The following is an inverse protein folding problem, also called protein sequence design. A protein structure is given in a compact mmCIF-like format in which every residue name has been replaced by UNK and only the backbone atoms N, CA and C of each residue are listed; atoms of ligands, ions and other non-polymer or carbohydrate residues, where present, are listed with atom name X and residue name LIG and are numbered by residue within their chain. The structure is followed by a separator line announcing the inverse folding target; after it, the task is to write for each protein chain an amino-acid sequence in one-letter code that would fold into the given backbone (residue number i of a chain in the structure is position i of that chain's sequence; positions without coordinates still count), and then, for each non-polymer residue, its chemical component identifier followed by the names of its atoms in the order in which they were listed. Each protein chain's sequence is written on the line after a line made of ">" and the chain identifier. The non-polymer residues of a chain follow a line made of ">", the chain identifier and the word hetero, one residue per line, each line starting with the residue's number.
data_IF_679316943560
#
_entry.id   IF_679316943560
#
_cell.length_a   1.000
_cell.length_b   1.000
_cell.length_c   1.000
_cell.angle_alpha   90.00
_cell.angle_beta   90.00
_cell.angle_gamma   90.00
#
_symmetry.space_group_name_H-M   'P 1'
#
loop_
_entity.id
_entity.type
_entity.pdbx_description
1 polymer ?
#
# COMPACT_ATOMS: atom_id res chain seq x y z
N UNK A 1 32.76 -32.29 86.07
CA UNK A 1 31.97 -33.36 84.87
C UNK A 1 30.79 -33.39 84.67
N UNK A 2 29.84 -32.59 85.09
CA UNK A 2 28.20 -31.98 84.45
C UNK A 2 28.70 -30.86 83.84
N UNK A 3 29.40 -29.79 83.57
CA UNK A 3 29.20 -28.45 83.19
C UNK A 3 29.55 -29.26 81.65
N UNK A 4 30.31 -29.88 81.30
CA UNK A 4 30.80 -30.60 79.91
C UNK A 4 30.23 -31.00 78.81
N UNK A 5 28.94 -31.51 79.95
CA UNK A 5 27.74 -32.51 79.23
C UNK A 5 26.71 -31.67 78.75
N UNK A 6 26.36 -30.52 79.37
CA UNK A 6 25.45 -29.81 79.19
C UNK A 6 25.48 -28.82 77.94
N UNK A 7 27.08 -28.18 77.80
CA UNK A 7 27.68 -27.50 76.92
C UNK A 7 27.79 -28.14 75.20
N UNK A 8 28.11 -29.33 75.50
CA UNK A 8 28.28 -30.45 74.18
C UNK A 8 27.09 -30.82 73.49
N UNK A 9 25.84 -30.67 74.71
CA UNK A 9 24.77 -30.72 74.10
C UNK A 9 24.04 -29.33 73.65
N UNK A 10 24.17 -28.39 74.33
CA UNK A 10 23.80 -27.06 73.48
C UNK A 10 24.86 -26.50 72.15
N UNK A 11 25.83 -26.98 71.74
CA UNK A 11 26.61 -27.05 70.46
C UNK A 11 26.16 -27.92 69.65
N UNK A 12 25.57 -29.20 70.24
CA UNK A 12 24.89 -30.27 69.34
C UNK A 12 23.51 -29.80 68.85
N UNK A 13 22.77 -29.35 69.49
CA UNK A 13 21.39 -28.59 69.55
C UNK A 13 21.67 -27.34 68.30
N UNK A 14 22.41 -26.54 68.81
CA UNK A 14 22.61 -25.32 68.01
C UNK A 14 23.04 -25.87 66.53
N UNK A 15 24.02 -26.77 66.37
CA UNK A 15 24.77 -26.87 64.85
C UNK A 15 23.55 -27.35 64.30
N UNK A 16 22.56 -28.67 64.89
CA UNK A 16 21.49 -29.37 63.95
C UNK A 16 20.35 -27.80 63.43
N UNK A 17 20.15 -27.32 64.88
CA UNK A 17 18.76 -26.15 64.51
C UNK A 17 19.68 -25.11 63.10
N UNK A 18 20.98 -25.05 63.18
CA UNK A 18 21.53 -24.21 61.94
C UNK A 18 21.60 -24.99 60.84
N UNK A 19 21.73 -26.27 60.74
CA UNK A 19 21.51 -26.71 59.13
C UNK A 19 20.35 -27.12 58.62
N UNK A 20 19.12 -27.15 59.99
CA UNK A 20 17.74 -27.25 59.65
C UNK A 20 17.49 -25.63 59.09
N UNK A 21 17.90 -24.62 59.55
CA UNK A 21 17.82 -23.28 59.06
C UNK A 21 18.02 -23.00 57.58
N UNK A 22 18.96 -23.55 57.72
CA UNK A 22 19.88 -23.82 56.14
C UNK A 22 19.05 -24.44 54.88
N UNK A 23 18.76 -25.72 55.30
CA UNK A 23 17.72 -26.86 54.58
C UNK A 23 16.95 -25.77 53.85
N UNK A 24 16.25 -24.71 54.78
CA UNK A 24 15.13 -24.32 54.58
C UNK A 24 14.83 -23.41 53.70
N UNK A 25 16.53 -22.55 54.16
CA UNK A 25 16.43 -21.50 53.21
C UNK A 25 16.68 -21.76 52.22
N UNK A 26 17.62 -22.86 51.77
CA UNK A 26 17.59 -23.40 50.01
C UNK A 26 16.48 -24.05 49.73
N UNK A 27 15.59 -24.73 50.51
CA UNK A 27 13.90 -24.81 49.97
C UNK A 27 13.13 -24.12 49.22
N UNK A 28 13.32 -22.46 50.30
CA UNK A 28 12.71 -20.88 49.88
C UNK A 28 13.32 -21.13 48.89
N UNK A 29 14.53 -20.79 48.11
CA UNK A 29 15.09 -20.28 47.42
C UNK A 29 14.89 -20.87 46.14
N UNK A 30 14.98 -22.61 46.72
CA UNK A 30 14.78 -23.77 45.38
C UNK A 30 13.38 -22.99 44.75
N UNK A 31 12.34 -23.28 45.72
CA UNK A 31 11.06 -23.16 45.41
C UNK A 31 10.55 -21.76 45.00
N UNK A 32 11.20 -20.74 45.51
CA UNK A 32 11.24 -18.93 44.59
C UNK A 32 11.62 -19.14 43.52
N UNK A 33 13.05 -19.55 42.78
CA UNK A 33 13.58 -20.37 41.65
C UNK A 33 12.68 -20.65 40.62
N UNK A 34 11.81 -21.77 41.20
CA UNK A 34 10.62 -22.96 40.31
C UNK A 34 9.60 -22.21 39.92
N UNK A 35 8.93 -21.20 41.33
CA UNK A 35 8.37 -20.49 40.55
C UNK A 35 8.90 -18.89 39.86
N UNK A 36 9.97 -18.81 39.75
CA UNK A 36 10.24 -17.73 38.61
C UNK A 36 10.31 -18.36 37.59
N UNK A 37 10.93 -19.27 37.25
CA UNK A 37 11.15 -20.05 36.18
C UNK A 37 9.66 -20.72 35.30
N UNK A 38 8.87 -20.93 36.05
CA UNK A 38 7.46 -20.93 35.45
C UNK A 38 6.47 -19.84 35.25
N UNK A 39 6.92 -18.77 36.05
CA UNK A 39 6.27 -17.57 35.12
C UNK A 39 7.08 -16.31 34.34
N UNK A 40 8.58 -16.86 34.01
CA UNK A 40 9.10 -16.81 32.57
C UNK A 40 7.75 -17.81 31.81
N UNK A 41 6.85 -16.67 31.19
CA UNK A 41 5.56 -17.62 30.21
C UNK A 41 6.52 -17.92 28.84
N UNK A 42 5.88 -19.45 28.61
CA UNK A 42 6.37 -20.08 27.30
C UNK A 42 6.32 -19.02 26.35
N UNK A 43 7.10 -18.99 25.31
CA UNK A 43 6.85 -17.67 24.33
C UNK A 43 6.26 -18.13 23.73
N UNK A 44 4.81 -17.44 23.35
CA UNK A 44 3.75 -17.24 22.46
C UNK A 44 4.49 -16.93 21.26
N UNK A 45 3.58 -18.25 20.40
CA UNK A 45 4.06 -17.70 18.70
C UNK A 45 3.21 -17.10 18.22
N UNK A 46 3.06 -16.63 17.14
CA UNK A 46 2.39 -15.82 16.27
C UNK A 46 1.71 -17.01 15.60
N UNK A 47 1.05 -17.43 16.22
CA UNK A 47 -0.31 -18.41 15.44
C UNK A 47 -0.77 -17.94 13.55
N UNK A 48 -1.84 -17.15 14.02
CA UNK A 48 -2.49 -16.22 12.98
C UNK A 48 -2.30 -14.58 12.78
N UNK A 49 -2.84 -14.40 11.51
CA UNK A 49 -2.64 -12.97 11.05
C UNK A 49 -4.02 -12.91 10.67
N UNK A 50 -4.71 -11.56 10.84
CA UNK A 50 -5.89 -11.56 10.04
C UNK A 50 -6.00 -9.76 9.42
N UNK A 51 -5.92 -10.11 8.15
CA UNK A 51 -5.61 -9.23 6.84
C UNK A 51 -7.54 -8.75 6.62
N UNK A 52 -7.44 -7.48 6.67
CA UNK A 52 -8.58 -6.65 6.25
C UNK A 52 -8.22 -4.84 5.74
N UNK A 53 -8.75 -4.45 4.49
CA UNK A 53 -9.09 -3.60 3.94
C UNK A 53 -8.22 -3.67 2.47
N UNK A 54 -7.62 -4.62 2.25
CA UNK A 54 -7.13 -5.13 1.05
C UNK A 54 -7.76 -5.32 -0.33
N UNK A 55 -7.74 -4.49 -1.11
CA UNK A 55 -8.58 -5.21 -2.65
C UNK A 55 -7.58 -5.27 -3.73
N UNK A 56 -6.84 -5.18 -3.82
CA UNK A 56 -5.86 -5.12 -4.97
C UNK A 56 -4.75 -5.93 -4.15
N UNK A 57 -4.07 -5.68 -3.24
CA UNK A 57 -2.68 -6.28 -2.87
C UNK A 57 -3.66 -7.85 -2.80
N UNK A 58 -2.78 -8.51 -2.74
CA UNK A 58 -2.84 -9.97 -2.47
C UNK A 58 -2.58 -10.22 -0.75
N UNK A 59 -3.36 -11.09 -0.22
CA UNK A 59 -2.94 -11.87 1.33
C UNK A 59 -1.19 -12.33 1.26
N UNK A 60 -0.59 -12.82 0.31
CA UNK A 60 0.08 -13.53 0.35
C UNK A 60 1.54 -12.50 0.06
N UNK A 61 1.38 -11.48 -0.68
CA UNK A 61 2.15 -10.37 -0.56
C UNK A 61 2.15 -9.20 0.65
N UNK A 62 1.45 -8.63 1.56
CA UNK A 62 1.09 -8.38 2.55
C UNK A 62 2.14 -9.16 3.83
N UNK A 63 1.82 -10.58 3.29
CA UNK A 63 2.52 -11.41 4.14
C UNK A 63 4.03 -11.24 3.95
N UNK A 64 4.51 -11.39 3.13
CA UNK A 64 5.91 -11.54 2.55
C UNK A 64 6.58 -9.50 2.96
N UNK A 65 5.60 -8.76 2.75
CA UNK A 65 6.02 -7.84 3.04
C UNK A 65 6.32 -7.50 4.58
N UNK A 66 6.17 -7.98 5.50
CA UNK A 66 5.77 -8.35 6.89
C UNK A 66 7.41 -8.86 6.85
N UNK A 67 8.08 -9.94 6.35
CA UNK A 67 9.16 -10.31 6.52
C UNK A 67 8.72 -10.93 8.00
N UNK A 68 7.95 -11.55 8.29
CA UNK A 68 7.54 -12.27 9.70
C UNK A 68 7.99 -13.88 9.35
N UNK A 69 8.88 -14.39 10.40
CA UNK A 69 9.50 -15.82 9.90
C UNK A 69 8.66 -16.67 11.23
N UNK A 70 8.13 -18.11 10.30
CA UNK A 70 7.19 -18.82 11.65
C UNK A 70 8.45 -19.11 12.72
N UNK A 71 7.22 -18.90 13.84
CA UNK A 71 8.08 -19.36 15.08
C UNK A 71 8.66 -17.95 15.40
N UNK A 72 8.09 -16.67 14.86
CA UNK A 72 8.33 -15.41 15.56
C UNK A 72 8.02 -15.38 17.08
N UNK A 73 8.42 -15.24 18.24
CA UNK A 73 7.58 -14.89 19.07
C UNK A 73 6.79 -13.89 18.98
N UNK A 74 5.32 -13.66 19.64
CA UNK A 74 4.67 -12.43 19.55
C UNK A 74 5.04 -11.53 20.83
N UNK A 75 5.74 -12.18 21.34
CA UNK A 75 5.89 -10.52 22.85
C UNK A 75 7.12 -10.10 22.27
N UNK A 76 8.00 -10.40 21.07
CA UNK A 76 9.04 -9.43 20.83
C UNK A 76 8.71 -9.25 19.08
N UNK A 77 7.73 -8.77 18.82
CA UNK A 77 6.85 -8.16 17.83
C UNK A 77 7.00 -6.92 18.26
N UNK A 78 7.79 -6.13 17.14
CA UNK A 78 7.80 -4.68 17.12
C UNK A 78 6.18 -4.01 15.99
N UNK A 79 5.25 -4.06 16.54
CA UNK A 79 4.05 -3.50 15.75
C UNK A 79 4.81 -2.39 14.65
N UNK A 80 5.24 -0.67 15.77
CA UNK A 80 5.31 0.35 14.73
C UNK A 80 6.39 -0.22 13.34
N UNK A 81 7.36 -1.41 13.69
CA UNK A 81 8.31 -1.33 12.83
C UNK A 81 7.09 -2.33 11.46
N UNK A 82 6.41 -2.93 11.68
CA UNK A 82 5.80 -4.00 10.94
C UNK A 82 4.92 -2.95 10.09
N UNK A 83 4.11 -2.07 10.91
CA UNK A 83 3.65 -0.82 10.10
C UNK A 83 4.31 0.16 9.47
N UNK A 84 5.61 0.45 9.81
CA UNK A 84 6.53 1.16 8.82
C UNK A 84 6.72 0.11 7.76
N UNK A 85 6.87 -1.05 7.76
CA UNK A 85 7.40 -1.71 6.66
C UNK A 85 6.79 -1.77 5.54
N UNK A 86 5.18 -1.74 5.78
CA UNK A 86 4.01 -2.24 5.33
C UNK A 86 3.66 -0.74 4.55
N UNK A 87 3.89 0.39 5.39
CA UNK A 87 3.40 1.99 4.90
C UNK A 87 4.78 2.13 3.89
N UNK A 88 6.33 1.39 3.26
CA UNK A 88 6.89 1.86 2.31
C UNK A 88 6.55 1.53 1.16
N UNK A 89 5.48 0.31 1.00
CA UNK A 89 5.13 -0.15 -0.25
C UNK A 89 4.31 1.27 -0.86
N UNK A 90 4.35 1.44 -2.14
CA UNK A 90 3.61 2.45 -3.26
C UNK A 90 2.74 2.43 -3.03
N UNK A 91 1.69 1.12 -2.97
CA UNK A 91 0.08 1.03 -2.87
C UNK A 91 -0.42 0.92 -1.39
N UNK A 92 0.36 0.86 -0.63
CA UNK A 92 -0.13 1.20 0.66
C UNK A 92 -0.33 2.80 1.55
N UNK A 93 -1.33 2.97 1.12
CA UNK A 93 -1.49 4.43 2.12
C UNK A 93 -1.58 4.66 3.68
N UNK A 94 -2.02 3.56 4.17
CA UNK A 94 -2.01 3.04 6.02
C UNK A 94 -1.88 1.98 5.84
N UNK A 95 -1.46 1.86 7.38
CA UNK A 95 -1.29 -0.05 7.92
C UNK A 95 -1.64 0.38 9.15
N UNK A 96 -2.50 -0.60 9.95
CA UNK A 96 -2.45 -0.23 11.64
C UNK A 96 -2.44 -1.68 11.82
N UNK A 97 -1.56 -2.41 12.90
CA UNK A 97 -1.47 -3.68 13.23
C UNK A 97 -1.52 -3.32 14.97
N UNK A 98 -2.38 -4.41 14.87
CA UNK A 98 -2.97 -4.54 16.57
C UNK A 98 -2.56 -6.39 17.05
N UNK A 99 -2.35 -6.17 18.08
CA UNK A 99 -2.71 -7.67 18.76
C UNK A 99 -4.12 -8.05 19.41
N UNK A 100 -4.78 -8.76 18.85
CA UNK A 100 -6.39 -9.45 18.67
C UNK A 100 -6.17 -10.22 20.16
N UNK A 101 -5.18 -11.08 20.29
CA UNK A 101 -5.62 -12.04 21.28
C UNK A 101 -4.25 -12.05 21.12
N UNK A 102 -3.80 -13.23 22.32
CA UNK A 102 -2.47 -13.65 23.06
C UNK A 102 -1.59 -14.76 21.75
N UNK A 103 -2.16 -14.49 20.52
CA UNK A 103 -1.30 -15.59 19.41
C UNK A 103 -1.53 -14.28 17.66
N UNK A 104 -2.58 -13.79 17.67
CA UNK A 104 -3.21 -13.32 17.05
C UNK A 104 -2.85 -11.73 16.19
N UNK A 105 -2.31 -11.34 15.22
CA UNK A 105 -2.38 -9.62 14.80
C UNK A 105 -3.82 -9.59 13.60
N UNK A 106 -4.12 -8.65 14.39
CA UNK A 106 -5.30 -8.24 13.33
C UNK A 106 -4.18 -6.84 12.51
N UNK A 107 -4.13 -6.74 10.78
CA UNK A 107 -3.60 -5.79 10.32
C UNK A 107 -4.56 -5.62 9.33
N UNK A 108 -4.94 -3.90 9.72
CA UNK A 108 -5.73 -3.29 8.55
C UNK A 108 -5.07 -2.34 7.68
N UNK A 109 -5.38 -2.75 6.72
CA UNK A 109 -4.87 -1.96 5.14
C UNK A 109 -5.69 -1.11 4.93
N UNK A 110 -5.32 0.25 4.06
CA UNK A 110 -6.06 1.29 3.25
C UNK A 110 -4.92 1.06 2.34
N UNK A 111 -5.58 0.88 0.76
CA UNK A 111 -4.90 0.83 -0.47
C UNK A 111 -5.24 2.54 -0.66
N UNK A 112 -4.02 2.77 -1.70
CA UNK A 112 -3.66 4.11 -2.58
C UNK A 112 -4.67 3.09 -3.74
N UNK A 113 -5.56 4.04 -4.15
CA UNK A 113 -6.23 4.19 -5.59
C UNK A 113 -5.56 4.56 -6.43
N UNK A 114 -5.49 4.03 -7.87
CA UNK A 114 -5.14 4.28 -9.07
C UNK A 114 -6.14 5.24 -9.80
N UNK A 115 -5.67 6.45 -10.27
CA UNK A 115 -6.39 7.22 -10.52
C UNK A 115 -6.04 7.50 -12.59
N UNK A 116 -5.23 6.52 -12.79
CA UNK A 116 -4.31 7.02 -14.33
C UNK A 116 -3.53 5.66 -14.51
N UNK A 117 -3.57 4.88 -15.74
CA UNK A 117 -1.99 4.76 -15.83
C UNK A 117 -1.08 5.56 -16.89
N UNK A 118 0.06 5.17 -16.91
CA UNK A 118 1.48 5.95 -17.30
C UNK A 118 1.90 5.04 -18.42
N UNK A 119 2.18 5.25 -19.89
CA UNK A 119 2.94 4.71 -20.38
C UNK A 119 3.97 5.50 -21.00
N UNK A 120 5.02 5.40 -20.69
CA UNK A 120 6.52 6.20 -20.48
C UNK A 120 7.73 5.20 -20.80
N UNK A 121 8.34 5.28 -21.86
CA UNK A 121 9.14 4.67 -21.92
C UNK A 121 8.90 3.28 -21.97
N UNK A 122 8.19 2.39 -22.92
CA UNK A 122 7.67 1.10 -23.19
C UNK A 122 7.49 0.55 -21.97
N UNK A 123 7.10 1.09 -20.65
CA UNK A 123 6.41 0.70 -19.35
C UNK A 123 5.08 1.34 -18.87
N UNK A 124 4.34 0.81 -18.43
CA UNK A 124 2.90 0.91 -17.79
C UNK A 124 3.01 1.45 -16.22
N UNK A 125 2.68 2.24 -15.83
CA UNK A 125 2.61 3.28 -14.87
C UNK A 125 1.09 3.22 -13.77
N UNK A 126 0.64 2.59 -12.82
CA UNK A 126 -0.19 2.92 -12.17
C UNK A 126 0.18 4.10 -11.40
N UNK A 127 -0.82 5.26 -11.22
CA UNK A 127 -0.40 6.59 -10.54
C UNK A 127 -1.90 6.64 -9.82
N UNK A 128 -1.38 7.21 -8.97
CA UNK A 128 -2.46 8.10 -7.65
C UNK A 128 -2.63 9.06 -8.00
N UNK A 129 -3.53 10.13 -7.55
CA UNK A 129 -4.10 11.47 -7.35
C UNK A 129 -2.85 12.50 -7.38
N UNK A 130 -2.04 12.24 -6.22
CA UNK A 130 -1.01 12.65 -5.90
C UNK A 130 0.23 12.52 -6.73
N UNK A 131 0.21 11.71 -7.87
CA UNK A 131 1.06 11.28 -9.20
C UNK A 131 2.51 10.52 -8.95
N UNK A 132 2.06 9.44 -7.71
CA UNK A 132 2.65 8.62 -6.74
C UNK A 132 2.56 7.89 -8.08
N UNK A 133 3.78 6.67 -8.17
CA UNK A 133 3.79 5.40 -8.70
C UNK A 133 3.15 4.37 -7.81
N UNK A 134 2.04 3.60 -8.25
CA UNK A 134 1.68 2.47 -7.31
C UNK A 134 2.57 1.62 -7.72
N UNK A 135 2.49 1.11 -8.84
CA UNK A 135 3.31 -0.54 -9.60
C UNK A 135 3.63 0.21 -11.14
N UNK A 136 4.41 -0.23 -11.49
CA UNK A 136 5.22 -0.41 -12.63
C UNK A 136 5.24 -2.37 -13.48
N UNK A 137 4.63 -1.89 -14.46
CA UNK A 137 4.15 -3.03 -15.54
C UNK A 137 3.37 -4.43 -14.79
N UNK A 138 2.64 -4.18 -13.79
CA UNK A 138 2.00 -4.83 -12.77
C UNK A 138 -0.06 -4.11 -12.72
N UNK A 139 -0.49 -3.70 -13.92
CA UNK A 139 -0.99 -3.44 -13.66
C UNK A 139 -2.34 -4.05 -13.08
N UNK A 140 -2.96 -3.37 -12.44
CA UNK A 140 -4.28 -4.02 -11.42
C UNK A 140 -5.72 -3.42 -11.22
N UNK A 141 -5.56 -2.32 -12.16
CA UNK A 141 -6.92 -1.46 -12.20
C UNK A 141 -7.31 -1.20 -14.06
N UNK A 142 -8.30 -2.04 -14.56
CA UNK A 142 -8.11 -1.93 -16.07
C UNK A 142 -8.59 -1.07 -16.92
N UNK A 143 -10.09 -0.52 -15.87
CA UNK A 143 -10.70 0.50 -16.63
C UNK A 143 -10.73 1.86 -16.40
N UNK A 144 -8.78 2.34 -16.46
CA UNK A 144 -8.74 3.64 -16.21
C UNK A 144 -8.16 4.07 -17.73
N UNK A 145 -7.69 5.17 -17.69
CA UNK A 145 -7.49 5.98 -18.93
C UNK A 145 -6.07 6.17 -18.82
N UNK A 146 -5.45 6.01 -20.08
CA UNK A 146 -3.58 5.63 -19.90
C UNK A 146 -3.48 7.09 -20.70
N UNK A 147 -2.43 7.54 -19.95
CA UNK A 147 -1.86 8.81 -20.00
C UNK A 147 -0.37 8.36 -21.05
N UNK A 148 -0.02 8.78 -22.28
CA UNK A 148 0.94 8.17 -23.04
C UNK A 148 1.49 9.59 -23.18
N UNK A 149 3.37 9.28 -23.40
CA UNK A 149 4.61 10.30 -23.82
C UNK A 149 5.90 10.15 -23.09
N UNK A 150 6.57 10.78 -23.26
CA UNK A 150 7.88 10.63 -22.65
C UNK A 150 7.60 11.34 -21.23
N UNK A 151 7.95 11.07 -19.96
CA UNK A 151 7.55 11.28 -19.00
C UNK A 151 8.75 10.42 -18.27
N UNK A 152 9.65 11.51 -17.50
CA UNK A 152 10.84 11.33 -16.60
C UNK A 152 10.37 11.24 -15.09
N UNK A 153 10.65 9.66 -14.40
CA UNK A 153 10.13 9.31 -13.16
C UNK A 153 11.41 9.51 -12.11
N UNK A 154 11.21 9.99 -11.12
CA UNK A 154 12.41 9.97 -10.01
C UNK A 154 11.44 10.09 -8.90
N UNK A 155 12.43 9.22 -7.86
CA UNK A 155 11.42 8.71 -6.63
C UNK A 155 10.62 7.96 -6.63
N UNK A 156 9.66 7.51 -7.48
CA UNK A 156 8.83 7.13 -6.90
C UNK A 156 7.62 8.19 -7.51
N UNK A 157 7.84 9.39 -8.32
CA UNK A 157 6.76 10.06 -8.72
C UNK A 157 7.54 10.75 -10.39
N UNK A 158 6.35 11.33 -10.80
CA UNK A 158 6.39 11.63 -11.96
C UNK A 158 6.47 13.46 -11.72
N UNK A 159 7.86 13.63 -12.27
CA UNK A 159 8.03 14.99 -11.96
C UNK A 159 8.23 15.59 -13.17
N UNK A 160 7.00 15.86 -14.15
CA UNK A 160 7.55 16.54 -15.25
C UNK A 160 6.43 17.70 -15.49
N UNK A 161 6.41 19.16 -15.58
CA UNK A 161 5.74 19.94 -15.24
C UNK A 161 4.34 19.38 -16.76
N UNK A 162 4.87 19.10 -17.92
CA UNK A 162 4.00 19.14 -18.76
C UNK A 162 2.64 17.46 -18.56
N UNK A 163 3.63 16.92 -17.80
CA UNK A 163 2.87 15.91 -17.23
C UNK A 163 1.91 16.20 -16.59
N UNK A 164 2.27 16.89 -15.25
CA UNK A 164 1.59 17.79 -14.73
C UNK A 164 -0.07 18.49 -15.18
N UNK A 165 0.35 19.23 -15.71
CA UNK A 165 -0.73 20.22 -16.74
C UNK A 165 -1.64 19.38 -17.59
N UNK A 166 -1.25 18.60 -18.54
CA UNK A 166 -1.89 17.21 -19.09
C UNK A 166 -2.94 16.31 -18.41
N UNK A 167 -2.36 15.91 -16.93
CA UNK A 167 -3.18 15.26 -16.10
C UNK A 167 -4.01 16.04 -15.38
N UNK A 168 -3.55 17.23 -15.10
CA UNK A 168 -4.68 18.30 -14.22
C UNK A 168 -6.07 18.68 -15.36
N UNK A 169 -5.54 18.98 -16.55
CA UNK A 169 -6.37 19.13 -18.04
C UNK A 169 -7.14 17.70 -18.26
N UNK A 170 -6.73 16.95 -18.13
CA UNK A 170 -7.77 15.34 -18.57
C UNK A 170 -8.44 15.43 -17.17
N UNK A 171 -7.75 15.55 -16.27
CA UNK A 171 -9.01 15.30 -14.64
C UNK A 171 -10.09 16.31 -14.78
N UNK A 172 -10.25 17.89 -15.31
CA UNK A 172 -10.28 18.52 -15.57
C UNK A 172 -11.66 18.11 -16.43
N UNK A 173 -11.41 17.92 -17.76
CA UNK A 173 -12.51 17.52 -18.67
C UNK A 173 -13.13 16.16 -17.98
N UNK A 174 -12.94 15.25 -17.12
CA UNK A 174 -13.58 13.99 -16.77
C UNK A 174 -14.54 14.65 -15.76
N UNK A 175 -13.67 15.52 -15.21
CA UNK A 175 -15.06 16.45 -13.90
C UNK A 175 -16.13 16.81 -14.82
N UNK A 176 -15.80 17.87 -16.00
CA UNK A 176 -16.48 18.77 -16.51
C UNK A 176 -18.21 17.67 -17.38
N UNK A 177 -17.55 16.95 -17.81
CA UNK A 177 -18.45 15.53 -18.54
C UNK A 177 -17.73 14.23 -18.24
N UNK A 178 -18.44 13.64 -17.01
CA UNK A 178 -18.09 12.50 -16.13
C UNK A 178 -17.90 11.14 -17.74
N UNK A 179 -18.91 11.18 -18.36
CA UNK A 179 -19.21 10.40 -19.79
C UNK A 179 -18.10 10.12 -21.11
N UNK A 180 -17.02 11.35 -20.67
CA UNK A 180 -15.39 11.37 -21.01
C UNK A 180 -14.85 9.99 -20.79
N UNK A 181 -15.23 9.81 -19.26
CA UNK A 181 -14.20 8.68 -18.34
C UNK A 181 -14.38 7.30 -19.31
N UNK A 182 -15.66 7.18 -19.29
CA UNK A 182 -15.60 5.67 -19.87
C UNK A 182 -15.21 5.74 -21.48
N UNK A 183 -15.27 6.46 -22.10
CA UNK A 183 -14.86 6.62 -23.90
C UNK A 183 -13.84 6.96 -24.18
N UNK A 184 -12.72 7.83 -23.26
CA UNK A 184 -11.46 7.95 -23.44
C UNK A 184 -10.55 6.53 -22.98
N UNK A 185 -10.15 6.00 -23.76
CA UNK A 185 -8.92 5.08 -23.60
C UNK A 185 -7.50 5.79 -23.26
N UNK A 186 -7.12 6.61 -23.85
CA UNK A 186 -5.79 7.06 -23.86
C UNK A 186 -5.76 8.40 -24.48
N UNK A 187 -4.91 9.45 -23.55
CA UNK A 187 -4.15 10.34 -23.76
C UNK A 187 -3.07 10.39 -24.36
N UNK A 188 -2.74 10.80 -25.29
CA UNK A 188 -0.95 11.22 -25.92
C UNK A 188 -0.78 12.34 -25.93
N UNK A 189 0.06 12.64 -25.19
CA UNK A 189 1.27 14.15 -25.35
C UNK A 189 2.51 13.31 -26.29
N UNK A 190 2.71 14.20 -27.57
CA UNK A 190 3.50 14.42 -28.30
C UNK A 190 4.71 15.03 -27.93
N UNK A 191 6.31 14.69 -28.09
CA UNK A 191 7.08 15.41 -27.93
C UNK A 191 7.54 17.25 -28.34
N UNK A 192 6.10 17.07 -29.61
CA UNK A 192 5.90 19.16 -30.00
C UNK A 192 5.38 19.41 -29.20
N UNK A 193 4.60 18.65 -28.22
CA UNK A 193 3.20 19.47 -27.41
C UNK A 193 1.87 19.21 -27.43
N UNK A 194 1.82 18.53 -29.28
CA UNK A 194 0.55 17.97 -29.11
C UNK A 194 -0.32 17.36 -28.74
N UNK A 195 -1.30 17.56 -28.41
CA UNK A 195 -2.54 16.43 -27.28
C UNK A 195 -3.29 15.42 -28.37
N UNK A 196 -3.60 14.12 -28.48
CA UNK A 196 -4.53 13.61 -28.69
C UNK A 196 -5.37 12.26 -27.66
N UNK A 197 -6.99 12.44 -27.95
CA UNK A 197 -7.36 11.96 -27.23
C UNK A 197 -7.86 10.85 -28.26
N UNK A 198 -7.45 9.43 -27.58
CA UNK A 198 -8.38 7.90 -28.55
C UNK A 198 -9.21 7.48 -27.72
N UNK A 199 -10.62 7.38 -28.40
CA UNK A 199 -11.86 7.06 -28.01
C UNK A 199 -12.24 5.61 -28.58
N UNK A 200 -12.57 4.51 -27.69
CA UNK A 200 -12.19 3.40 -28.03
C UNK A 200 -13.35 2.49 -28.35
N UNK A 201 -14.71 2.70 -27.20
CA UNK A 201 -16.01 2.57 -27.48
C UNK A 201 -17.14 3.44 -27.29
N UNK A 202 -18.22 3.88 -27.71
CA UNK A 202 -18.59 2.43 -29.15
C UNK A 202 -17.63 3.89 -30.42
N UNK A 203 -16.99 4.25 -30.39
CA UNK A 203 -16.05 4.77 -31.41
C UNK A 203 -14.51 4.68 -31.50
N UNK A 204 -14.48 4.01 -32.14
CA UNK A 204 -12.70 3.96 -32.35
C UNK A 204 -12.59 5.49 -33.51
N UNK A 205 -12.00 6.37 -32.61
CA UNK A 205 -11.95 7.44 -32.99
C UNK A 205 -10.32 8.17 -32.39
N UNK A 206 -9.38 8.79 -33.63
CA UNK A 206 -8.57 9.86 -32.74
C UNK A 206 -8.71 10.76 -32.67
N UNK A 207 -8.72 12.22 -32.05
CA UNK A 207 -8.95 13.63 -31.83
C UNK A 207 -7.48 14.41 -31.63
N UNK A 208 -7.48 15.29 -32.20
CA UNK A 208 -6.05 16.51 -32.24
C UNK A 208 -6.83 17.55 -31.43
N UNK A 209 -6.33 17.63 -30.66
CA UNK A 209 -6.83 18.83 -29.92
C UNK A 209 -5.85 20.09 -29.48
N UNK A 210 -4.76 20.13 -30.01
CA UNK A 210 -3.88 21.06 -30.38
C UNK A 210 -2.40 21.39 -28.58
N UNK A 211 -2.05 21.95 -28.86
CA UNK A 211 -0.91 21.99 -27.60
C UNK A 211 -1.53 22.24 -25.93
N UNK A 212 -2.59 22.53 -25.92
CA UNK A 212 -3.37 23.06 -25.02
C UNK A 212 -4.71 22.52 -25.04
N UNK A 213 -5.08 21.82 -23.80
CA UNK A 213 -6.86 21.46 -23.90
C UNK A 213 -7.47 22.81 -22.81
N UNK A 214 -7.90 23.42 -23.52
CA UNK A 214 -9.07 24.88 -23.17
C UNK A 214 -10.52 24.14 -22.68
N UNK A 215 -11.07 24.69 -21.96
CA UNK A 215 -12.23 24.36 -21.50
C UNK A 215 -13.46 24.23 -22.86
N UNK A 216 -13.17 25.28 -23.74
CA UNK A 216 -13.75 24.95 -25.01
C UNK A 216 -13.35 23.90 -25.84
N UNK A 217 -12.06 23.40 -26.33
CA UNK A 217 -11.86 22.17 -26.13
C UNK A 217 -12.41 20.72 -25.68
N UNK A 218 -12.38 21.12 -24.54
CA UNK A 218 -13.24 19.80 -23.80
C UNK A 218 -14.64 19.81 -24.29
N UNK A 219 -15.30 21.41 -24.24
CA UNK A 219 -16.75 21.05 -24.85
C UNK A 219 -16.54 20.54 -26.38
N UNK A 220 -15.58 21.01 -27.10
CA UNK A 220 -15.80 20.25 -28.40
C UNK A 220 -16.09 18.86 -28.41
N UNK A 221 -14.37 18.14 -27.92
CA UNK A 221 -14.17 16.98 -27.39
C UNK A 221 -15.54 15.94 -27.35
N UNK A 222 -16.28 16.55 -26.44
CA UNK A 222 -17.89 16.10 -25.66
C UNK A 222 -18.89 15.89 -26.79
N UNK A 223 -18.98 16.98 -27.70
CA UNK A 223 -19.77 17.84 -28.49
C UNK A 223 -19.26 16.24 -29.63
N UNK A 224 -17.92 16.14 -30.43
CA UNK A 224 -17.90 15.96 -31.38
C UNK A 224 -17.90 14.03 -31.20
N UNK A 225 -17.80 13.81 -29.72
CA UNK A 225 -18.20 12.27 -29.63
C UNK A 225 -19.18 11.91 -29.53
N UNK A 226 -20.11 13.11 -28.57
CA UNK A 226 -21.82 12.66 -29.25
C UNK A 226 -22.39 12.62 -30.69
N UNK A 227 -22.00 13.37 -31.55
CA UNK A 227 -22.53 13.68 -32.51
C UNK A 227 -22.11 12.44 -33.51
N UNK A 228 -20.56 11.98 -33.57
CA UNK A 228 -20.19 10.74 -33.91
C UNK A 228 -20.96 9.71 -33.58
N UNK A 229 -21.26 9.11 -32.40
CA UNK A 229 -21.94 8.47 -31.66
C UNK A 229 -23.07 8.19 -32.54
N UNK A 230 -24.03 9.57 -32.37
CA UNK A 230 -25.66 9.73 -32.68
C UNK A 230 -25.82 9.20 -34.12
N UNK A 231 -24.57 9.97 -34.97
CA UNK A 231 -24.93 9.85 -36.31
C UNK A 231 -24.53 8.72 -37.17
N UNK A 232 -23.60 7.66 -36.22
CA UNK A 232 -22.42 7.01 -36.76
C UNK A 232 -21.93 6.75 -37.80
N UNK A 233 -21.22 8.22 -37.31
CA UNK A 233 -20.04 8.75 -38.23
C UNK A 233 -18.62 7.95 -37.98
N UNK A 234 -18.48 7.01 -39.24
CA UNK A 234 -17.13 6.49 -39.35
C UNK A 234 -15.90 7.23 -39.63
N UNK A 235 -14.90 7.23 -38.50
CA UNK A 235 -13.75 8.65 -39.01
C UNK A 235 -12.18 8.17 -38.73
N UNK A 236 -11.49 7.83 -38.87
CA UNK A 236 -10.19 7.65 -37.86
C UNK A 236 -9.17 8.75 -37.30
N UNK A 237 -9.72 9.93 -37.71
CA UNK A 237 -8.77 11.16 -37.01
C UNK A 237 -9.66 12.30 -37.47
N UNK A 238 -10.05 12.77 -36.81
CA UNK A 238 -10.78 14.26 -36.23
C UNK A 238 -10.22 15.70 -35.44
N UNK A 239 -9.84 16.80 -36.49
CA UNK A 239 -9.01 18.14 -35.83
C UNK A 239 -9.84 18.53 -34.95
N UNK A 240 -9.90 19.13 -34.35
CA UNK A 240 -10.55 20.24 -33.71
C UNK A 240 -10.06 21.18 -32.83
N UNK A 241 -8.78 21.75 -33.55
CA UNK A 241 -7.59 22.88 -33.01
C UNK A 241 -8.60 24.13 -33.49
N UNK A 242 -9.12 24.51 -34.71
CA UNK A 242 -9.55 25.57 -35.34
C UNK A 242 -11.21 25.37 -34.62
N UNK A 243 -11.81 26.84 -35.22
CA UNK A 243 -13.18 27.05 -34.96
C UNK A 243 -14.41 25.92 -34.66
N UNK A 244 -14.23 24.91 -36.34
CA UNK A 244 -15.08 23.58 -36.94
C UNK A 244 -14.30 22.76 -36.48
N UNK A 245 -14.80 21.22 -36.75
CA UNK A 245 -14.24 20.16 -36.57
C UNK A 245 -14.22 19.92 -38.23
N UNK A 246 -12.28 19.31 -38.39
CA UNK A 246 -12.43 18.83 -39.80
C UNK A 246 -12.07 16.86 -39.60
N UNK A 247 -13.06 16.32 -40.01
CA UNK A 247 -12.85 14.90 -40.07
C UNK A 247 -12.17 14.39 -41.70
N UNK A 248 -11.81 13.08 -41.42
CA UNK A 248 -11.79 12.61 -42.91
C UNK A 248 -11.90 11.19 -42.74
#
# INVERSE_FOLDING_TARGET
>A
MRHNLIDFLREFVQKRRNILLLALLICILSIGAILGFRLQGIPRELNKLIITGHEKLKTEEIVRMLEIQPGTSFDTLDLDLLEKKLSRYPRVNSARITKKSEDQLLIELTERKASFIVNSDGHLYEIDSELRILSKDDVREKDLCVLSGNFPIKNGFIQDASFRDLYNSVEQAFRMYPALKSRISEVLLQEDGEIFFFADEPIQLRIQIGTLLHRDQIRKLYAILAYFEKDKIQSELVDIRGEDAVYH
#
